data_IF_712458552515
#
_entry.id   IF_712458552515
#
_cell.length_a   1.000
_cell.length_b   1.000
_cell.length_c   1.000
_cell.angle_alpha   90.00
_cell.angle_beta   90.00
_cell.angle_gamma   90.00
#
_symmetry.space_group_name_H-M   'P 1'
#
loop_
_entity.id
_entity.type
_entity.pdbx_description
1 polymer ?
#
# COMPACT_ATOMS: atom_id res chain seq x y z
N UNK A 1 39.09 12.80 -11.01
CA UNK A 1 37.74 13.71 -10.60
C UNK A 1 36.34 13.68 -11.49
N UNK A 2 35.98 12.21 -11.08
CA UNK A 2 34.93 11.56 -12.09
C UNK A 2 34.18 10.92 -11.10
N UNK A 3 33.89 11.16 -9.84
CA UNK A 3 33.29 10.73 -9.07
C UNK A 3 31.66 11.13 -8.54
N UNK A 4 31.27 12.08 -8.87
CA UNK A 4 30.29 12.63 -8.79
C UNK A 4 28.96 13.21 -9.73
N UNK A 5 28.67 12.73 -10.56
CA UNK A 5 27.98 12.54 -11.56
C UNK A 5 27.05 11.53 -12.16
N UNK A 6 27.28 10.16 -11.36
CA UNK A 6 26.71 9.05 -11.53
C UNK A 6 25.48 8.89 -10.06
N UNK A 7 25.85 9.69 -9.09
CA UNK A 7 25.22 9.70 -7.74
C UNK A 7 24.02 10.88 -7.58
N UNK A 8 23.99 11.56 -8.38
CA UNK A 8 22.63 12.21 -8.39
C UNK A 8 21.83 12.03 -9.36
N UNK A 9 21.71 11.36 -10.17
CA UNK A 9 20.90 11.11 -11.15
C UNK A 9 19.85 9.72 -10.77
N UNK A 10 20.30 8.99 -9.32
CA UNK A 10 20.14 7.92 -8.78
C UNK A 10 18.97 8.71 -7.72
N UNK A 11 19.85 8.95 -6.97
CA UNK A 11 18.30 9.64 -5.83
C UNK A 11 17.26 10.71 -6.28
N UNK A 12 17.61 11.71 -7.70
CA UNK A 12 16.45 12.47 -7.71
C UNK A 12 15.40 10.71 -8.00
N UNK A 13 15.84 10.13 -9.26
CA UNK A 13 14.71 9.09 -9.65
C UNK A 13 14.02 8.16 -8.79
N UNK A 14 14.82 8.28 -7.03
CA UNK A 14 14.18 7.36 -6.10
C UNK A 14 13.48 8.21 -5.24
N UNK A 15 13.80 9.36 -5.60
CA UNK A 15 12.71 10.40 -4.12
C UNK A 15 11.21 10.35 -5.44
N UNK A 16 11.22 11.01 -6.96
CA UNK A 16 10.45 10.82 -7.78
C UNK A 16 9.53 9.51 -7.51
N UNK A 17 10.37 8.45 -7.66
CA UNK A 17 9.62 6.96 -7.28
C UNK A 17 8.50 7.04 -6.37
N UNK A 18 9.14 7.46 -5.01
CA UNK A 18 8.68 7.10 -3.70
C UNK A 18 7.16 8.43 -3.18
N UNK A 19 7.85 9.63 -3.96
CA UNK A 19 6.53 10.20 -4.14
C UNK A 19 5.23 10.52 -4.78
N UNK A 20 5.95 9.73 -6.05
CA UNK A 20 4.42 9.00 -6.71
C UNK A 20 3.75 7.74 -6.23
N UNK A 21 4.50 7.10 -5.07
CA UNK A 21 4.05 5.82 -4.33
C UNK A 21 3.05 6.58 -3.35
N UNK A 22 4.00 7.36 -2.88
CA UNK A 22 2.75 7.87 -1.72
C UNK A 22 1.38 9.18 -2.28
N UNK A 23 1.74 9.08 -2.98
CA UNK A 23 0.50 9.65 -4.17
C UNK A 23 -0.26 9.06 -4.50
N UNK A 24 -0.12 8.09 -5.29
CA UNK A 24 -0.81 7.12 -5.34
C UNK A 24 -1.94 5.96 -4.43
N UNK A 25 -0.88 5.73 -3.13
CA UNK A 25 -1.45 4.67 -1.86
C UNK A 25 -2.09 6.19 -1.44
N UNK A 26 -1.93 7.39 -0.99
CA UNK A 26 -2.14 8.28 -0.17
C UNK A 26 -3.97 8.32 -1.13
N UNK A 27 -4.04 8.50 -2.30
CA UNK A 27 -5.71 8.16 -3.16
C UNK A 27 -6.33 7.21 -2.97
N UNK A 28 -5.72 6.09 -3.48
CA UNK A 28 -5.99 4.45 -3.33
C UNK A 28 -7.00 4.44 -1.79
N UNK A 29 -5.84 4.72 -0.54
CA UNK A 29 -6.44 4.38 0.23
C UNK A 29 -8.15 5.69 0.82
N UNK A 30 -7.87 6.92 0.03
CA UNK A 30 -9.22 7.73 -0.13
C UNK A 30 -10.26 7.66 -0.64
N UNK A 31 -9.92 6.41 -1.59
CA UNK A 31 -10.60 5.76 -2.63
C UNK A 31 -11.80 4.58 -1.91
N UNK A 32 -10.97 3.61 -0.91
CA UNK A 32 -11.53 2.57 -0.57
C UNK A 32 -12.17 2.94 0.96
N UNK A 33 -12.10 4.50 1.15
CA UNK A 33 -13.23 4.88 2.15
C UNK A 33 -14.24 5.14 1.57
N UNK A 34 -14.17 5.85 0.28
CA UNK A 34 -15.38 6.02 -0.31
C UNK A 34 -16.05 5.03 -1.13
N UNK A 35 -15.69 3.97 -1.39
CA UNK A 35 -16.29 2.73 -1.75
C UNK A 35 -16.98 1.92 -0.15
N UNK A 36 -15.95 2.13 0.94
CA UNK A 36 -16.93 2.07 2.02
C UNK A 36 -18.20 2.24 2.41
N UNK A 37 -18.42 4.03 2.36
CA UNK A 37 -19.13 4.86 2.48
C UNK A 37 -20.18 5.17 1.73
N UNK A 38 -20.42 4.22 0.23
CA UNK A 38 -21.00 4.38 -0.96
C UNK A 38 -22.74 3.60 -0.23
N UNK A 39 -23.35 5.01 -1.52
CA UNK A 39 -24.33 4.83 -0.78
C UNK A 39 -25.31 3.39 -0.96
N UNK A 40 -25.06 2.62 -1.97
CA UNK A 40 -25.69 1.26 -2.43
C UNK A 40 -25.01 -0.04 -1.28
N UNK A 41 -23.79 0.44 -1.00
CA UNK A 41 -23.63 -0.15 0.31
C UNK A 41 -21.77 -0.08 0.39
N UNK A 42 -21.40 -1.18 1.28
CA UNK A 42 -20.31 -1.28 1.86
C UNK A 42 -19.45 -1.82 0.65
N UNK A 43 -18.34 -1.43 -0.40
CA UNK A 43 -18.01 -2.30 -1.54
C UNK A 43 -17.15 -3.28 -1.14
N UNK A 44 -16.23 -2.61 0.02
CA UNK A 44 -15.09 -4.01 0.38
C UNK A 44 -16.29 -5.21 0.65
N UNK A 45 -16.95 -5.24 1.69
CA UNK A 45 -17.63 -6.18 2.29
C UNK A 45 -18.23 -7.25 0.95
N UNK A 46 -18.81 -6.40 -0.24
CA UNK A 46 -19.45 -7.19 -1.29
C UNK A 46 -18.23 -7.80 -2.06
N UNK A 47 -17.58 -7.36 -1.78
CA UNK A 47 -16.00 -8.64 -2.79
C UNK A 47 -15.26 -9.22 -1.79
N UNK A 48 -15.96 -9.37 -0.91
CA UNK A 48 -15.51 -10.76 0.19
C UNK A 48 -14.31 -9.94 1.39
N UNK A 49 -14.44 -8.67 1.82
CA UNK A 49 -13.86 -8.13 2.45
C UNK A 49 -14.11 -8.31 3.97
N UNK A 50 -13.81 -8.53 5.26
CA UNK A 50 -14.26 -8.86 6.10
C UNK A 50 -14.08 -7.46 6.85
N UNK A 51 -15.16 -6.89 7.18
CA UNK A 51 -15.32 -5.84 8.27
C UNK A 51 -15.30 -6.27 9.75
N UNK A 52 -14.24 -5.17 10.64
CA UNK A 52 -13.84 -5.95 11.71
C UNK A 52 -14.00 -4.56 12.84
N UNK A 53 -15.12 -4.86 13.80
CA UNK A 53 -15.05 -3.48 14.49
C UNK A 53 -14.19 -3.10 15.85
N UNK A 54 -13.71 -2.01 16.16
CA UNK A 54 -12.80 -1.99 16.67
C UNK A 54 -13.67 -2.45 18.45
N UNK A 55 -12.34 -3.07 19.62
CA UNK A 55 -13.09 -3.58 20.56
C UNK A 55 -14.11 -1.69 21.44
N UNK A 56 -15.14 -2.49 22.30
CA UNK A 56 -15.79 -1.63 23.08
C UNK A 56 -14.84 -0.49 23.70
N UNK A 57 -14.53 0.78 23.55
CA UNK A 57 -14.51 1.52 24.30
C UNK A 57 -13.30 2.46 23.81
N UNK A 58 -13.08 2.36 21.92
CA UNK A 58 -11.95 2.65 21.11
C UNK A 58 -12.86 2.79 20.29
N UNK A 59 -13.84 3.91 20.14
CA UNK A 59 -14.84 4.60 18.77
C UNK A 59 -13.60 5.88 18.36
N UNK A 60 -12.40 6.01 19.07
CA UNK A 60 -11.51 6.55 18.05
C UNK A 60 -10.91 5.52 16.79
N UNK A 61 -10.64 4.14 16.84
CA UNK A 61 -10.49 3.59 15.96
C UNK A 61 -11.24 3.39 15.20
N UNK A 62 -10.85 2.97 13.61
CA UNK A 62 -11.40 2.59 12.54
C UNK A 62 -11.70 1.51 12.35
N UNK A 63 -13.03 0.75 11.92
CA UNK A 63 -12.95 -1.16 11.18
C UNK A 63 -11.57 -1.36 10.55
N UNK A 64 -11.24 -2.60 10.65
CA UNK A 64 -10.30 -2.73 10.27
C UNK A 64 -10.82 -3.83 8.77
N UNK A 65 -10.49 -3.77 7.58
CA UNK A 65 -10.51 -4.18 6.40
C UNK A 65 -9.74 -5.64 6.01
N UNK A 66 -9.93 -6.80 5.96
CA UNK A 66 -9.07 -8.06 6.11
C UNK A 66 -9.61 -8.99 4.55
N UNK A 67 -8.99 -8.92 3.73
CA UNK A 67 -9.53 -10.10 2.68
C UNK A 67 -8.56 -11.21 2.47
N UNK A 68 -9.23 -12.52 2.58
CA UNK A 68 -8.20 -13.73 2.56
C UNK A 68 -8.13 -14.15 0.94
N UNK A 69 -7.28 -14.19 0.51
CA UNK A 69 -6.92 -14.51 -0.62
C UNK A 69 -6.17 -15.68 -1.17
N UNK A 70 -6.37 -16.47 -2.18
CA UNK A 70 -6.03 -17.74 -2.98
C UNK A 70 -4.58 -17.79 -2.28
N UNK A 71 -4.16 -19.16 -1.67
CA UNK A 71 -2.41 -19.09 -1.61
C UNK A 71 -2.22 -19.05 -0.13
N UNK A 72 -3.21 -19.06 0.72
CA UNK A 72 -2.91 -18.21 2.02
C UNK A 72 -2.44 -16.90 2.19
N UNK A 73 -2.81 -16.03 1.24
CA UNK A 73 -2.56 -15.18 1.62
C UNK A 73 -3.72 -13.77 1.74
N UNK A 74 -3.27 -12.90 2.46
CA UNK A 74 -3.73 -11.97 3.14
C UNK A 74 -3.71 -10.51 2.78
N UNK A 75 -4.67 -9.54 2.67
CA UNK A 75 -4.43 -8.14 2.45
C UNK A 75 -5.62 -7.53 3.45
N UNK A 76 -4.80 -6.59 4.38
CA UNK A 76 -5.47 -5.84 5.65
C UNK A 76 -5.39 -3.98 5.10
N UNK A 77 -6.35 -3.70 4.99
CA UNK A 77 -6.42 -2.50 4.39
C UNK A 77 -6.87 -1.41 5.57
N UNK A 78 -5.70 -0.18 6.13
CA UNK A 78 -5.83 0.62 7.18
C UNK A 78 -6.05 2.07 6.50
N UNK A 79 -6.34 3.09 7.03
CA UNK A 79 -6.03 4.27 6.81
C UNK A 79 -4.76 4.77 7.18
N UNK A 80 -3.75 4.10 7.80
CA UNK A 80 -2.04 4.98 7.85
C UNK A 80 -1.38 3.92 6.88
N UNK A 81 -2.26 3.10 6.06
CA UNK A 81 -1.12 1.79 4.97
C UNK A 81 -1.66 0.56 5.25
N UNK A 82 -0.99 -0.53 4.35
CA UNK A 82 -1.76 -1.51 3.94
C UNK A 82 -0.70 -2.98 4.39
N UNK A 83 -1.52 -4.04 5.26
CA UNK A 83 -0.53 -5.19 5.05
C UNK A 83 -0.85 -6.21 4.53
N UNK A 84 0.08 -6.78 3.52
CA UNK A 84 0.20 -7.82 2.50
C UNK A 84 0.90 -9.54 3.11
N UNK A 85 0.30 -10.11 3.66
CA UNK A 85 1.07 -11.54 3.61
C UNK A 85 0.72 -12.47 3.19
N UNK A 86 1.70 -13.27 2.61
CA UNK A 86 1.73 -14.79 1.99
C UNK A 86 2.28 -15.44 3.12
N UNK A 87 1.54 -16.81 3.86
CA UNK A 87 2.40 -17.95 4.40
C UNK A 87 3.91 -18.29 3.98
N UNK A 88 3.77 -18.45 2.83
CA UNK A 88 5.82 -19.28 2.53
C UNK A 88 6.78 -17.82 3.02
N UNK A 89 5.85 -16.73 2.08
CA UNK A 89 7.13 -15.48 2.21
C UNK A 89 7.43 -14.59 3.50
N UNK A 90 6.11 -14.23 4.56
CA UNK A 90 5.78 -13.66 5.19
C UNK A 90 5.16 -12.52 5.05
N UNK A 91 5.13 -11.46 5.65
CA UNK A 91 4.16 -10.26 5.76
C UNK A 91 4.98 -9.12 5.25
N UNK A 92 5.02 -8.01 4.48
CA UNK A 92 4.97 -6.69 4.23
C UNK A 92 3.96 -6.08 4.87
N UNK A 93 4.05 -4.59 5.07
CA UNK A 93 3.71 -3.07 5.68
C UNK A 93 4.02 -2.06 4.25
N UNK A 94 2.93 -1.62 4.09
CA UNK A 94 3.22 -0.19 3.01
C UNK A 94 2.76 0.96 3.50
N UNK A 95 3.60 1.49 4.05
CA UNK A 95 3.33 2.87 5.39
C UNK A 95 2.18 3.38 3.85
N UNK A 96 1.50 4.72 4.24
CA UNK A 96 0.67 5.74 3.67
C UNK A 96 1.74 6.86 3.17
N UNK A 97 2.34 7.20 3.91
CA UNK A 97 3.04 8.38 4.15
C UNK A 97 4.63 8.54 3.61
N UNK A 98 5.02 7.78 3.49
CA UNK A 98 6.43 7.23 3.76
C UNK A 98 6.70 6.18 2.10
N UNK A 99 5.70 4.96 2.35
CA UNK A 99 5.50 4.47 1.04
C UNK A 99 7.09 3.27 0.82
N UNK A 100 7.13 3.06 2.03
CA UNK A 100 8.96 2.11 2.32
C UNK A 100 8.29 1.05 2.77
N UNK A 101 8.61 0.20 1.83
CA UNK A 101 8.15 -1.10 2.17
C UNK A 101 8.82 -1.68 3.37
N UNK A 102 8.26 -2.39 4.22
CA UNK A 102 8.76 -2.84 5.94
C UNK A 102 8.34 -4.46 5.80
N UNK A 103 9.63 -5.01 6.35
CA UNK A 103 9.43 -6.51 6.24
C UNK A 103 9.21 -7.23 7.88
N UNK A 104 7.97 -7.98 7.45
CA UNK A 104 8.24 -9.15 8.76
C UNK A 104 7.72 -10.44 8.14
N UNK A 105 8.49 -11.84 9.28
CA UNK A 105 8.26 -13.08 8.92
C UNK A 105 6.73 -13.24 9.22
N UNK A 106 6.32 -12.71 9.65
CA UNK A 106 4.69 -13.17 10.23
C UNK A 106 3.41 -12.73 9.26
N UNK A 107 3.01 -13.53 8.57
CA UNK A 107 2.49 -13.61 7.39
C UNK A 107 1.14 -13.14 7.69
N UNK A 108 0.37 -13.33 9.18
CA UNK A 108 -1.37 -13.48 9.41
C UNK A 108 -0.53 -12.55 10.75
N UNK A 109 -1.39 -11.61 11.26
CA UNK A 109 -2.09 -10.70 12.12
C UNK A 109 -2.15 -11.38 12.77
N UNK A 110 -2.04 -11.36 14.34
CA UNK A 110 -2.51 -12.19 15.18
C UNK A 110 -3.44 -11.22 16.00
N UNK A 111 -3.06 -10.38 15.86
CA UNK A 111 -3.62 -8.91 16.72
C UNK A 111 -4.40 -8.27 15.41
N UNK A 112 -5.43 -7.38 15.34
CA UNK A 112 -6.02 -6.84 14.20
C UNK A 112 -4.96 -5.17 14.85
N UNK A 113 -4.75 -4.83 13.53
CA UNK A 113 -3.44 -3.38 13.82
C UNK A 113 -4.25 -2.06 13.90
N UNK A 114 -5.04 -1.98 15.19
CA UNK A 114 -6.29 -0.63 15.27
C UNK A 114 -5.29 0.67 15.34
N UNK A 115 -3.89 0.51 15.97
CA UNK A 115 -2.91 1.48 15.70
C UNK A 115 -1.49 0.92 14.97
N UNK A 116 -1.11 2.37 14.48
CA UNK A 116 0.60 1.48 13.82
C UNK A 116 1.15 0.52 14.52
N UNK A 117 1.17 0.62 16.10
CA UNK A 117 1.67 0.26 17.21
C UNK A 117 1.27 -1.13 17.45
N UNK A 118 0.38 -1.77 16.68
CA UNK A 118 -0.22 -2.67 17.03
C UNK A 118 0.25 -4.16 15.90
N UNK A 119 1.21 -3.28 14.37
CA UNK A 119 1.39 -4.42 13.86
C UNK A 119 2.48 -5.36 14.42
N UNK A 120 2.85 -6.29 14.55
CA UNK A 120 4.41 -7.13 14.11
C UNK A 120 5.56 -6.41 13.77
N UNK A 121 6.72 -6.49 14.93
CA UNK A 121 7.91 -5.93 14.38
C UNK A 121 7.93 -5.64 12.66
N UNK A 122 8.14 -4.75 12.30
CA UNK A 122 8.14 -4.26 10.99
C UNK A 122 9.86 -3.58 10.87
N UNK A 123 10.73 -4.41 9.77
CA UNK A 123 12.02 -4.17 10.01
C UNK A 123 12.16 -3.85 8.34
N UNK A 124 13.16 -2.91 8.16
CA UNK A 124 13.75 -2.98 6.67
C UNK A 124 14.07 -4.71 5.89
N UNK A 125 14.21 -5.43 4.96
CA UNK A 125 14.27 -6.57 5.36
C UNK A 125 16.00 -6.46 5.13
N UNK A 126 16.46 -7.76 5.46
CA UNK A 126 17.78 -8.50 5.50
C UNK A 126 18.21 -8.32 4.20
N UNK A 127 19.15 -9.08 3.53
CA UNK A 127 19.81 -9.38 2.22
C UNK A 127 18.94 -10.62 2.06
N UNK A 128 19.25 -11.05 2.65
CA UNK A 128 18.56 -12.46 2.82
C UNK A 128 16.74 -12.37 2.59
N UNK A 129 16.27 -11.57 3.33
CA UNK A 129 15.04 -11.67 3.11
C UNK A 129 14.23 -10.44 2.04
N UNK A 130 15.38 -9.63 1.28
CA UNK A 130 14.85 -8.88 -0.01
C UNK A 130 14.31 -9.41 -1.06
N UNK A 131 14.61 -10.75 -1.66
CA UNK A 131 13.54 -10.86 -2.59
C UNK A 131 12.33 -11.76 -2.40
N UNK A 132 12.08 -12.01 -0.88
CA UNK A 132 10.49 -12.42 -0.34
C UNK A 132 10.08 -10.94 -0.14
N UNK A 133 10.51 -9.82 0.62
CA UNK A 133 9.86 -8.50 0.46
C UNK A 133 9.42 -7.93 -0.85
N UNK A 134 10.44 -7.81 -1.69
CA UNK A 134 10.10 -7.63 -2.72
C UNK A 134 9.09 -8.12 -3.94
N UNK A 135 9.09 -9.51 -3.94
CA UNK A 135 7.92 -10.25 -4.15
C UNK A 135 6.30 -9.52 -3.55
N UNK A 136 6.68 -9.79 -2.50
CA UNK A 136 5.35 -9.62 -1.29
C UNK A 136 4.92 -7.76 -2.05
N UNK A 137 5.63 -7.01 -2.12
CA UNK A 137 5.37 -5.40 -2.29
C UNK A 137 4.77 -5.88 -4.11
N UNK A 138 5.12 -6.05 -4.79
CA UNK A 138 4.97 -6.19 -6.05
C UNK A 138 3.50 -7.00 -6.00
N UNK A 139 3.38 -8.08 -5.64
CA UNK A 139 2.36 -8.60 -5.39
C UNK A 139 1.00 -7.48 -4.69
N UNK A 140 1.54 -7.31 -3.87
CA UNK A 140 0.33 -6.35 -3.48
C UNK A 140 -0.05 -4.55 -4.76
N UNK A 141 1.10 -4.25 -4.91
CA UNK A 141 0.57 -3.48 -6.05
C UNK A 141 0.05 -4.30 -7.22
N UNK A 142 0.31 -5.53 -7.44
CA UNK A 142 -0.36 -5.98 -8.77
C UNK A 142 -2.05 -6.19 -7.92
N UNK A 143 -2.50 -6.16 -7.34
CA UNK A 143 -3.48 -6.64 -6.10
C UNK A 143 -4.13 -5.41 -6.19
N UNK A 144 -3.99 -3.59 -6.26
CA UNK A 144 -3.94 -2.74 -5.80
C UNK A 144 -4.28 -2.27 -7.18
N UNK A 145 -3.81 -2.86 -7.95
CA UNK A 145 -4.26 -2.58 -9.17
C UNK A 145 -5.16 -3.15 -10.39
N UNK A 146 -4.97 -4.60 -9.75
CA UNK A 146 -6.57 -5.40 -10.15
C UNK A 146 -7.61 -4.69 -9.52
N UNK A 147 -7.44 -4.52 -8.36
CA UNK A 147 -8.88 -3.90 -7.60
C UNK A 147 -9.59 -2.58 -8.29
N UNK A 148 -8.63 -1.42 -8.80
CA UNK A 148 -9.00 -0.45 -9.51
C UNK A 148 -9.62 -0.74 -10.96
N UNK A 149 -8.95 -1.68 -11.85
CA UNK A 149 -9.38 -2.59 -12.71
C UNK A 149 -10.95 -2.72 -12.38
N UNK A 150 -11.02 -3.76 -11.78
CA UNK A 150 -12.52 -4.18 -10.91
C UNK A 150 -13.14 -3.19 -11.19
N UNK A 151 -13.17 -1.94 -10.27
CA UNK A 151 -13.82 -0.85 -9.81
C UNK A 151 -14.24 -0.30 -11.25
N UNK A 152 -13.40 0.10 -12.36
CA UNK A 152 -13.60 0.42 -13.31
C UNK A 152 -14.79 -0.16 -13.97
N UNK A 153 -14.23 -1.90 -14.10
CA UNK A 153 -15.58 -2.93 -14.89
C UNK A 153 -16.68 -2.91 -14.21
N UNK A 154 -16.65 -3.02 -12.68
CA UNK A 154 -17.89 -3.19 -12.13
C UNK A 154 -19.10 -2.00 -11.98
N UNK A 155 -18.20 -0.93 -11.43
CA UNK A 155 -18.76 0.71 -11.00
C UNK A 155 -18.99 1.56 -12.17
N UNK A 156 -18.07 1.35 -13.23
CA UNK A 156 -17.97 2.34 -14.56
C UNK A 156 -16.77 3.38 -13.56
N UNK A 157 -16.13 3.53 -15.19
CA UNK A 157 -14.93 4.83 -14.59
C UNK A 157 -15.33 6.13 -13.86
N UNK A 158 -16.80 6.05 -14.31
CA UNK A 158 -17.35 7.60 -13.68
C UNK A 158 -17.79 7.65 -12.40
N UNK A 159 -18.01 6.51 -11.70
CA UNK A 159 -17.82 6.02 -10.20
C UNK A 159 -16.34 6.99 -9.50
N UNK A 160 -15.40 6.22 -10.16
CA UNK A 160 -14.50 6.55 -9.44
C UNK A 160 -13.70 7.94 -9.71
N UNK A 161 -14.23 8.65 -11.11
CA UNK A 161 -14.08 10.37 -11.49
C UNK A 161 -14.75 10.70 -10.52
N UNK A 162 -15.98 10.97 -9.98
CA UNK A 162 -16.80 11.13 -9.00
C UNK A 162 -16.25 11.17 -7.41
N UNK A 163 -15.61 10.40 -7.21
CA UNK A 163 -14.72 10.00 -5.81
C UNK A 163 -14.00 11.09 -5.47
N UNK A 164 -12.71 11.31 -7.05
CA UNK A 164 -12.04 11.80 -7.13
C UNK A 164 -12.21 13.28 -7.25
N UNK A 165 -13.24 13.88 -7.59
CA UNK A 165 -13.72 15.51 -7.01
C UNK A 165 -13.87 15.71 -5.94
N UNK A 166 -14.16 15.08 -5.16
CA UNK A 166 -14.03 15.20 -3.59
C UNK A 166 -12.59 14.81 -2.88
N UNK A 167 -11.81 14.43 -3.57
CA UNK A 167 -10.26 13.97 -3.20
C UNK A 167 -9.68 15.62 -3.51
N UNK A 168 -9.95 16.31 -4.81
CA UNK A 168 -9.65 17.44 -5.27
C UNK A 168 -9.97 18.30 -4.37
N UNK A 169 -8.28 19.06 -3.38
CA UNK A 169 -8.76 20.47 -2.94
C UNK A 169 -7.86 21.11 -3.86
N UNK A 170 -7.55 21.28 -5.00
CA UNK A 170 -6.98 22.16 -5.97
C UNK A 170 -5.23 22.28 -5.40
N UNK A 171 -4.84 21.62 -4.81
CA UNK A 171 -3.74 22.18 -4.27
C UNK A 171 -2.20 20.82 -4.63
N UNK A 172 -3.08 19.22 -4.60
CA UNK A 172 -2.27 18.05 -4.89
C UNK A 172 -2.77 17.88 -5.86
N UNK A 173 -1.50 17.00 -6.34
CA UNK A 173 -1.23 16.41 -7.55
C UNK A 173 -2.53 15.12 -7.58
N UNK A 174 -3.43 15.19 -8.78
CA UNK A 174 -4.72 13.57 -8.98
C UNK A 174 -3.92 13.05 -10.08
N UNK A 175 -4.14 11.83 -10.01
CA UNK A 175 -4.19 10.47 -10.80
C UNK A 175 -5.54 10.38 -11.25
N UNK A 176 -5.69 10.61 -12.31
CA UNK A 176 -6.90 10.71 -12.90
C UNK A 176 -7.71 8.94 -12.56
N UNK A 177 -9.20 8.70 -12.89
CA UNK A 177 -9.63 7.42 -12.84
C UNK A 177 -9.16 6.48 -14.08
N UNK A 178 -8.93 6.71 -14.96
CA UNK A 178 -8.58 5.99 -16.21
C UNK A 178 -7.23 5.72 -16.24
N UNK A 179 -6.31 6.65 -15.51
CA UNK A 179 -4.46 6.11 -15.26
C UNK A 179 -4.26 5.41 -14.16
N UNK A 180 -5.43 5.58 -12.90
CA UNK A 180 -5.11 5.17 -12.09
C UNK A 180 -4.51 3.31 -11.79
N UNK A 181 -5.05 2.58 -13.04
CA UNK A 181 -4.61 1.02 -13.07
C UNK A 181 -2.97 1.10 -13.63
N UNK A 182 -3.07 1.94 -15.22
CA UNK A 182 -1.93 2.36 -15.17
C UNK A 182 -0.35 2.86 -14.21
N UNK A 183 -0.85 3.84 -13.88
CA UNK A 183 0.05 3.80 -12.70
C UNK A 183 0.58 3.53 -11.89
N UNK A 184 -0.37 2.34 -11.03
CA UNK A 184 0.23 1.31 -9.85
C UNK A 184 0.89 0.22 -11.16
N UNK A 185 0.54 0.04 -12.41
CA UNK A 185 1.03 -0.81 -13.13
C UNK A 185 2.99 -0.78 -12.98
N UNK A 186 3.09 0.66 -13.72
CA UNK A 186 4.31 1.80 -13.79
C UNK A 186 5.10 2.00 -12.84
N UNK A 187 4.74 1.77 -11.55
CA UNK A 187 5.17 2.11 -10.42
C UNK A 187 5.37 0.57 -10.26
N UNK A 188 4.83 -0.34 -10.21
CA UNK A 188 5.60 -2.04 -9.99
C UNK A 188 7.00 -2.30 -10.67
N UNK A 189 6.52 -2.02 -12.00
CA UNK A 189 7.95 -2.10 -13.00
C UNK A 189 9.17 -1.48 -12.60
N UNK A 190 8.91 0.23 -12.25
CA UNK A 190 9.93 0.74 -12.01
C UNK A 190 10.51 -0.02 -10.86
N UNK A 191 9.37 -0.15 -9.77
CA UNK A 191 10.18 -0.90 -8.15
C UNK A 191 10.73 -2.06 -8.41
N UNK A 192 10.09 -2.88 -9.67
CA UNK A 192 11.45 -4.23 -10.06
C UNK A 192 12.33 -4.25 -10.48
N UNK A 193 12.36 -3.16 -11.31
CA UNK A 193 13.75 -2.65 -11.46
C UNK A 193 14.91 -2.65 -10.92
N UNK A 194 15.25 -1.57 -9.39
CA UNK A 194 15.69 -1.30 -8.36
C UNK A 194 14.45 -0.88 -6.98
N UNK A 195 14.37 -2.38 -6.92
CA UNK A 195 13.46 -2.28 -5.05
C UNK A 195 14.64 -1.98 -3.96
N UNK A 196 15.46 -1.86 -4.25
CA UNK A 196 16.75 -1.32 -3.38
C UNK A 196 16.21 0.02 -3.02
N UNK A 197 15.97 1.01 -3.85
CA UNK A 197 16.73 2.54 -3.60
C UNK A 197 15.03 2.93 -2.46
N UNK A 198 13.50 1.85 -3.38
CA UNK A 198 12.72 2.25 -2.42
C UNK A 198 12.66 1.80 -1.22
N UNK A 199 13.51 1.20 -0.24
CA UNK A 199 13.27 0.73 1.29
C UNK A 199 13.95 1.83 2.01
N UNK A 200 13.08 1.52 3.41
CA UNK A 200 13.69 2.34 4.46
C UNK A 200 15.52 2.43 4.90
N UNK A 201 16.04 3.69 4.79
CA UNK A 201 17.81 4.12 4.85
C UNK A 201 17.48 2.95 6.15
N UNK A 202 18.92 1.83 6.19
CA UNK A 202 19.08 0.81 7.13
C UNK A 202 19.49 1.72 8.38
N UNK A 203 19.00 1.79 9.63
CA UNK A 203 19.34 2.37 10.84
C UNK A 203 21.00 1.95 11.10
N UNK A 204 21.48 2.18 10.24
CA UNK A 204 23.05 1.56 10.75
C UNK A 204 23.55 2.58 11.60
N UNK A 205 23.01 2.80 12.72
CA UNK A 205 23.57 3.43 13.97
C UNK A 205 22.39 3.39 15.41
N UNK A 206 21.80 2.40 15.75
CA UNK A 206 21.87 2.40 16.95
C UNK A 206 22.35 1.05 17.78
N UNK A 207 24.22 1.14 17.96
CA UNK A 207 24.26 0.28 18.78
C UNK A 207 25.94 0.56 19.35
N UNK A 208 26.05 1.50 20.22
CA UNK A 208 27.69 1.90 21.06
C UNK A 208 26.38 1.93 22.08
#
# INVERSE_FOLDING_TARGET
MLARLLGNHSLISDRDLIDRGILLLSQEIWCWGRDILRPEGNFLQEIGFRRIEPPEGHDECSSVYSLELPGDRVVVLRGFGVFYGDRRLGGVFLPRYEFRPQYTKVARLDTQPWLYADLPDMNPPTQRQLASCAALTLDLIDWIRSYEVNIAELLGVGYRRSTLVQWDNGERPIILAEDMPREWRLLGIEMAADFRSVLPDGDSDRGQ
#
